data_IF_793931347611
#
_entry.id   IF_793931347611
#
_cell.length_a   1.000
_cell.length_b   1.000
_cell.length_c   1.000
_cell.angle_alpha   90.00
_cell.angle_beta   90.00
_cell.angle_gamma   90.00
#
_symmetry.space_group_name_H-M   'P 1'
#
loop_
_entity.id
_entity.type
_entity.pdbx_description
1 polymer ?
#
# COMPACT_ATOMS: atom_id res chain seq x y z
N UNK A 1 -0.12 5.75 -24.05
CA UNK A 1 -0.69 4.88 -22.47
C UNK A 1 0.74 4.66 -21.75
N UNK A 2 0.16 4.90 -20.67
CA UNK A 2 1.47 4.75 -19.70
C UNK A 2 1.76 3.42 -19.73
N UNK A 3 3.24 2.62 -19.53
CA UNK A 3 3.41 1.59 -18.94
C UNK A 3 3.43 1.51 -17.47
N UNK A 4 2.99 0.77 -16.87
CA UNK A 4 3.25 0.18 -15.05
C UNK A 4 4.10 -0.95 -15.44
N UNK A 5 5.13 -0.72 -14.07
CA UNK A 5 6.62 -1.90 -13.96
C UNK A 5 6.29 -1.89 -13.24
N UNK A 6 5.85 -3.33 -12.74
CA UNK A 6 6.11 -3.85 -10.72
C UNK A 6 6.41 -5.53 -11.38
N UNK A 7 6.82 -6.28 -10.46
CA UNK A 7 7.47 -7.34 -10.25
C UNK A 7 6.41 -8.08 -8.99
N UNK A 8 6.87 -8.93 -8.77
CA UNK A 8 5.94 -9.96 -7.48
C UNK A 8 6.09 -9.74 -6.39
N UNK A 9 7.36 -9.32 -6.03
CA UNK A 9 7.58 -8.69 -4.76
C UNK A 9 6.88 -7.28 -4.76
N UNK A 10 6.69 -6.47 -5.74
CA UNK A 10 6.16 -5.37 -5.24
C UNK A 10 4.84 -5.63 -4.90
N UNK A 11 4.02 -6.56 -6.28
CA UNK A 11 2.63 -6.56 -6.35
C UNK A 11 2.27 -7.14 -4.42
N UNK A 12 3.12 -8.13 -4.20
CA UNK A 12 3.36 -8.89 -2.66
C UNK A 12 3.19 -8.13 -1.86
N UNK A 13 4.21 -6.91 -1.63
CA UNK A 13 4.14 -6.01 -0.84
C UNK A 13 3.06 -4.82 -0.46
N UNK A 14 2.47 -4.85 -1.46
CA UNK A 14 1.15 -4.05 -1.72
C UNK A 14 0.15 -4.68 -1.09
N UNK A 15 -0.21 -5.95 -1.21
CA UNK A 15 -0.86 -6.47 -0.52
C UNK A 15 -0.97 -7.06 1.16
N UNK A 16 0.49 -6.97 1.43
CA UNK A 16 0.82 -6.67 2.82
C UNK A 16 0.64 -5.30 3.21
N UNK A 17 0.07 -4.34 2.72
CA UNK A 17 0.13 -2.94 3.08
C UNK A 17 -0.28 -2.69 4.10
N UNK A 18 -0.22 -1.31 5.28
CA UNK A 18 -0.48 -1.46 6.06
C UNK A 18 0.19 0.07 6.38
N UNK A 19 -0.54 0.81 7.58
CA UNK A 19 0.66 1.67 8.15
C UNK A 19 1.94 2.21 7.89
N UNK A 20 2.51 2.60 7.21
CA UNK A 20 3.94 3.05 8.06
C UNK A 20 5.03 1.95 7.00
N UNK A 21 4.11 0.84 5.93
CA UNK A 21 4.49 -0.12 5.18
C UNK A 21 4.47 0.58 3.87
N UNK A 22 5.36 1.14 3.05
CA UNK A 22 5.26 1.91 2.01
C UNK A 22 5.54 1.19 0.52
N UNK A 23 5.00 1.43 -0.60
CA UNK A 23 5.44 0.40 -1.95
C UNK A 23 5.73 1.48 -2.10
N UNK A 24 6.44 1.84 -3.44
CA UNK A 24 6.35 2.44 -4.48
C UNK A 24 6.30 4.08 -3.92
N UNK A 25 5.17 4.38 -3.59
CA UNK A 25 5.25 5.82 -3.10
C UNK A 25 5.58 6.17 -1.72
N UNK A 26 6.67 5.67 -2.24
CA UNK A 26 7.90 5.82 -0.77
C UNK A 26 8.00 7.63 -0.66
N UNK A 27 8.11 8.10 0.75
CA UNK A 27 8.28 9.73 0.21
C UNK A 27 9.61 10.24 0.33
N UNK A 28 10.01 11.07 -0.53
CA UNK A 28 11.78 11.54 -0.95
C UNK A 28 12.18 11.99 0.36
N UNK A 29 11.82 11.99 1.59
CA UNK A 29 11.88 12.79 2.79
C UNK A 29 12.50 11.13 3.58
N UNK A 30 12.25 10.33 3.52
CA UNK A 30 12.49 9.00 3.40
C UNK A 30 13.82 8.74 2.98
N UNK A 31 13.29 8.35 1.65
CA UNK A 31 14.32 7.63 0.31
C UNK A 31 15.70 8.36 0.23
N UNK A 32 16.09 9.89 1.03
CA UNK A 32 17.14 10.86 1.36
C UNK A 32 17.71 9.91 2.41
N UNK A 33 17.40 9.25 3.54
CA UNK A 33 17.94 8.51 4.12
C UNK A 33 18.10 6.79 3.97
N UNK A 34 18.06 6.38 2.72
CA UNK A 34 18.46 5.01 2.67
C UNK A 34 19.97 5.07 2.78
N UNK A 35 20.59 5.29 1.91
CA UNK A 35 22.01 5.39 1.66
C UNK A 35 22.96 5.44 3.25
N UNK A 36 22.52 6.69 3.17
CA UNK A 36 23.24 7.17 4.55
C UNK A 36 22.69 6.47 6.16
N UNK A 37 21.48 5.65 6.07
CA UNK A 37 21.09 5.07 7.64
C UNK A 37 21.34 3.29 7.19
N UNK A 38 21.08 3.25 6.10
CA UNK A 38 20.68 1.59 5.55
C UNK A 38 22.19 0.64 4.59
N UNK A 39 22.60 1.85 4.37
CA UNK A 39 23.94 1.51 2.98
C UNK A 39 23.59 1.04 1.93
N UNK A 40 21.96 1.25 1.69
CA UNK A 40 21.55 0.90 0.30
C UNK A 40 22.58 1.65 -1.02
N UNK A 41 22.91 0.29 -1.66
CA UNK A 41 23.86 1.53 -2.98
C UNK A 41 22.78 2.15 -3.86
N UNK A 42 23.64 2.58 -4.60
CA UNK A 42 23.06 4.32 -5.72
C UNK A 42 21.97 3.00 -6.80
N UNK A 43 22.79 1.91 -7.39
CA UNK A 43 22.58 1.19 -8.18
C UNK A 43 21.69 -0.30 -7.32
N UNK A 44 21.11 -0.31 -6.34
CA UNK A 44 20.18 -1.11 -5.46
C UNK A 44 18.72 -0.69 -5.40
N UNK A 45 17.91 -1.14 -6.41
CA UNK A 45 16.49 -0.81 -6.43
C UNK A 45 15.58 -0.81 -4.81
N UNK A 46 15.18 0.15 -4.25
CA UNK A 46 13.90 0.08 -3.46
C UNK A 46 12.87 -0.22 -3.66
N UNK A 47 12.27 -1.26 -3.18
CA UNK A 47 10.82 -1.80 -3.65
C UNK A 47 9.97 -1.42 -2.59
N UNK A 48 9.95 -1.56 -1.11
CA UNK A 48 9.13 -0.94 0.08
C UNK A 48 10.49 -0.68 1.20
N UNK A 49 9.49 -0.21 2.10
CA UNK A 49 10.15 0.62 3.47
C UNK A 49 9.35 0.29 4.37
N UNK A 50 9.26 -0.62 5.52
CA UNK A 50 8.67 -0.71 6.68
C UNK A 50 9.64 0.29 7.38
N UNK A 51 8.32 1.24 7.78
CA UNK A 51 9.19 2.86 8.52
C UNK A 51 8.82 2.42 10.17
N UNK A 52 9.82 1.87 10.85
CA UNK A 52 9.87 1.48 12.73
C UNK A 52 10.32 2.73 13.45
N UNK A 53 10.65 4.45 12.98
CA UNK A 53 10.91 4.99 13.49
C UNK A 53 9.59 5.78 14.38
N UNK A 54 10.31 5.98 16.02
CA UNK A 54 9.16 6.52 16.78
C UNK A 54 9.37 8.00 16.47
N UNK A 55 10.04 8.79 15.89
CA UNK A 55 10.08 9.82 16.06
C UNK A 55 10.76 10.67 15.01
N UNK A 56 10.09 10.95 14.04
CA UNK A 56 10.03 11.45 12.57
C UNK A 56 9.93 10.55 11.38
N UNK A 57 10.44 10.46 10.37
CA UNK A 57 10.56 9.24 9.73
C UNK A 57 11.53 8.66 8.87
N UNK A 58 12.11 7.84 8.36
CA UNK A 58 13.35 7.25 7.73
C UNK A 58 14.25 6.63 8.60
N UNK A 59 14.03 6.19 9.59
CA UNK A 59 15.84 6.57 10.51
C UNK A 59 16.20 4.41 11.16
N UNK A 60 14.73 4.29 10.99
CA UNK A 60 14.59 2.55 11.89
C UNK A 60 13.91 1.60 11.06
N UNK A 61 14.00 0.86 10.88
CA UNK A 61 12.93 -0.06 9.82
C UNK A 61 13.58 -1.09 8.60
N UNK A 62 12.93 -1.61 7.50
CA UNK A 62 13.79 -2.79 7.01
C UNK A 62 13.32 -2.23 5.93
N UNK A 63 13.99 -1.73 4.55
CA UNK A 63 13.72 -1.71 3.08
C UNK A 63 13.98 -3.39 2.55
N UNK A 64 13.08 -3.04 1.51
CA UNK A 64 12.89 -4.45 1.10
C UNK A 64 13.60 -4.38 -0.43
N UNK A 65 14.49 -4.66 -1.19
CA UNK A 65 15.14 -4.46 -2.64
C UNK A 65 15.15 -5.28 -3.36
N UNK A 66 15.61 -4.77 -4.96
CA UNK A 66 15.95 -5.46 -5.81
C UNK A 66 16.98 -7.38 -5.23
N UNK A 67 18.33 -6.76 -3.87
CA UNK A 67 18.78 -7.58 -3.72
C UNK A 67 18.55 -8.20 -2.47
N UNK A 68 18.10 -7.73 -1.27
CA UNK A 68 17.90 -8.61 -0.12
C UNK A 68 16.81 -7.63 0.54
N UNK A 69 16.88 -7.98 1.58
CA UNK A 69 16.45 -7.43 3.25
C UNK A 69 17.69 -5.91 3.76
N UNK A 70 17.56 -5.27 3.62
CA UNK A 70 18.20 -4.16 4.33
C UNK A 70 17.41 -3.33 5.63
N UNK A 71 18.18 -3.56 6.74
CA UNK A 71 17.67 -3.25 8.45
C UNK A 71 18.34 -2.11 9.01
N UNK A 72 18.08 -1.41 9.89
CA UNK A 72 18.65 -1.01 10.99
C UNK A 72 17.16 -0.64 12.26
N UNK A 73 18.24 -1.44 13.38
CA UNK A 73 17.50 -1.61 14.51
C UNK A 73 17.58 -0.56 15.14
N UNK A 74 16.78 -0.04 16.46
CA UNK A 74 17.20 0.86 17.02
C UNK A 74 18.41 0.01 18.68
N UNK A 75 19.58 0.74 18.61
CA UNK A 75 20.50 -0.38 19.24
C UNK A 75 21.64 -1.21 18.55
N UNK A 76 20.80 -2.20 18.06
CA UNK A 76 21.04 -3.28 17.39
C UNK A 76 22.31 -3.07 16.08
N UNK A 77 22.14 -1.83 15.44
CA UNK A 77 23.01 -1.88 14.15
C UNK A 77 22.65 -1.62 12.48
N UNK A 78 23.30 -2.01 12.21
CA UNK A 78 22.76 -2.19 10.46
C UNK A 78 22.95 -3.36 10.12
N UNK A 79 21.78 -4.59 9.38
CA UNK A 79 22.12 -5.34 9.21
C UNK A 79 21.48 -5.60 7.62
N UNK A 80 21.75 -6.99 6.60
CA UNK A 80 21.50 -7.20 5.50
C UNK A 80 21.28 -8.61 5.38
N UNK A 81 20.46 -9.03 4.22
CA UNK A 81 20.27 -10.63 3.96
C UNK A 81 20.12 -10.67 2.83
N UNK A 82 20.84 -11.01 1.61
CA UNK A 82 20.67 -11.10 0.15
C UNK A 82 19.57 -12.59 -0.47
N UNK A 83 19.03 -12.08 -1.24
CA UNK A 83 17.68 -13.16 -1.32
C UNK A 83 18.49 -14.25 -1.46
N UNK A 84 19.47 -14.64 -2.52
CA UNK A 84 20.09 -15.95 -2.16
C UNK A 84 20.62 -16.68 -0.96
N UNK A 85 20.69 -16.02 0.21
CA UNK A 85 20.84 -16.28 1.77
C UNK A 85 19.41 -16.22 2.22
N UNK A 86 18.24 -15.60 2.27
CA UNK A 86 17.18 -15.33 2.96
C UNK A 86 16.46 -16.95 2.06
N UNK A 87 16.66 -17.20 1.24
CA UNK A 87 16.08 -18.58 0.26
C UNK A 87 16.64 -19.78 1.75
N UNK A 88 17.53 -19.64 1.78
CA UNK A 88 17.90 -20.64 2.54
C UNK A 88 17.70 -20.25 4.62
N UNK A 89 16.61 -19.51 5.01
CA UNK A 89 16.30 -19.23 6.37
C UNK A 89 15.33 -20.72 6.70
N UNK A 90 15.40 -21.70 7.36
CA UNK A 90 14.45 -22.20 7.33
C UNK A 90 13.43 -22.10 8.66
N UNK A 91 13.37 -20.97 9.53
CA UNK A 91 12.82 -20.21 10.64
C UNK A 91 12.35 -19.11 10.89
N UNK A 92 11.36 -18.20 10.73
CA UNK A 92 11.19 -17.02 10.84
C UNK A 92 10.50 -17.36 12.28
N UNK A 93 10.96 -16.47 13.40
CA UNK A 93 10.00 -16.03 14.46
C UNK A 93 9.76 -14.95 14.97
N UNK A 94 9.02 -15.05 15.96
CA UNK A 94 8.65 -13.77 16.70
C UNK A 94 9.25 -13.85 18.13
N UNK A 95 10.12 -13.12 18.53
CA UNK A 95 10.27 -13.23 20.12
C UNK A 95 10.07 -12.37 20.49
N UNK A 96 9.56 -11.75 22.08
CA UNK A 96 9.01 -10.73 22.79
C UNK A 96 8.23 -9.63 21.96
N UNK A 97 7.15 -10.16 21.34
CA UNK A 97 5.95 -9.40 20.11
C UNK A 97 6.82 -8.89 19.40
N UNK A 98 7.54 -8.87 18.81
CA UNK A 98 8.62 -7.34 17.98
C UNK A 98 9.80 -7.71 17.82
N UNK A 99 10.79 -8.91 17.76
CA UNK A 99 12.08 -9.27 17.44
C UNK A 99 12.14 -10.37 16.90
N UNK A 100 12.30 -10.51 15.19
CA UNK A 100 12.51 -11.17 14.01
C UNK A 100 13.87 -11.89 14.54
N UNK A 101 13.52 -12.89 14.27
CA UNK A 101 14.75 -14.12 14.07
C UNK A 101 14.76 -14.93 12.83
N UNK A 102 15.79 -15.20 12.40
CA UNK A 102 16.32 -16.05 11.40
C UNK A 102 17.46 -17.23 12.09
N UNK A 103 16.25 -18.74 11.89
CA UNK A 103 17.36 -19.61 12.27
C UNK A 103 17.72 -19.13 13.99
N UNK A 104 16.84 -18.31 14.77
CA UNK A 104 16.74 -18.17 16.40
C UNK A 104 18.08 -16.98 16.22
N UNK A 105 18.65 -16.69 15.52
CA UNK A 105 19.62 -15.44 15.25
C UNK A 105 18.67 -14.45 15.36
N UNK A 106 18.65 -12.96 16.23
CA UNK A 106 18.18 -12.16 16.40
C UNK A 106 18.11 -11.04 14.96
N UNK A 107 17.54 -10.84 13.91
CA UNK A 107 17.54 -10.31 12.76
C UNK A 107 17.75 -8.73 13.34
N UNK A 108 16.31 -8.31 13.29
CA UNK A 108 16.00 -6.78 13.74
C UNK A 108 14.67 -6.54 14.02
N UNK A 109 14.45 -5.57 14.63
CA UNK A 109 13.13 -5.02 15.60
C UNK A 109 12.26 -4.45 14.54
N UNK A 110 10.71 -5.35 14.95
CA UNK A 110 10.09 -3.83 13.62
C UNK A 110 9.08 -3.30 14.71
N UNK A 111 9.58 -2.95 16.27
CA UNK A 111 8.69 -2.53 17.21
C UNK A 111 8.98 -1.23 17.53
N UNK A 112 8.69 -0.45 18.57
CA UNK A 112 9.20 0.81 18.74
C UNK A 112 8.39 2.11 18.24
N UNK A 113 8.12 1.97 16.47
CA UNK A 113 7.44 3.16 16.29
C UNK A 113 6.49 2.86 15.09
N UNK A 114 5.91 1.70 15.10
CA UNK A 114 5.41 0.68 13.94
C UNK A 114 4.30 -0.10 14.29
N UNK A 115 3.01 0.26 14.35
CA UNK A 115 1.94 -0.73 14.74
C UNK A 115 1.70 -1.34 13.77
N UNK A 116 2.77 -2.05 12.96
CA UNK A 116 2.73 -3.01 11.81
C UNK A 116 2.58 -4.29 12.18
N UNK A 117 1.39 -5.08 12.05
CA UNK A 117 1.06 -6.46 12.92
C UNK A 117 2.00 -7.22 12.64
N UNK A 118 3.30 -7.71 13.62
CA UNK A 118 4.32 -8.59 13.86
C UNK A 118 3.89 -10.14 12.95
N UNK A 119 3.10 -10.70 13.29
CA UNK A 119 1.97 -11.94 12.43
C UNK A 119 2.20 -12.01 11.19
N UNK A 120 1.72 -10.81 10.41
CA UNK A 120 1.50 -10.45 9.28
C UNK A 120 2.79 -9.92 8.26
N UNK A 121 3.77 -9.37 9.05
CA UNK A 121 4.78 -9.36 8.52
C UNK A 121 5.67 -10.62 8.77
N UNK A 122 5.23 -11.17 9.36
CA UNK A 122 6.39 -12.97 9.04
C UNK A 122 6.01 -14.13 7.57
N UNK A 123 4.53 -13.21 7.98
CA UNK A 123 3.62 -14.33 6.84
C UNK A 123 3.75 -13.47 5.31
N UNK A 124 4.34 -12.36 5.44
CA UNK A 124 4.69 -11.97 4.28
C UNK A 124 6.29 -12.12 3.66
N UNK A 125 7.37 -12.27 5.21
CA UNK A 125 8.76 -12.83 4.94
C UNK A 125 8.45 -14.17 4.62
N UNK A 126 7.37 -15.41 5.00
CA UNK A 126 7.28 -16.35 4.87
C UNK A 126 7.18 -16.84 3.67
N UNK A 127 6.17 -16.01 2.86
CA UNK A 127 5.52 -15.98 1.37
C UNK A 127 7.20 -16.04 0.49
N UNK A 128 7.65 -14.36 1.01
CA UNK A 128 9.06 -14.18 -0.31
C UNK A 128 9.58 -15.50 -0.16
N UNK A 129 10.18 -15.84 0.84
CA UNK A 129 11.47 -17.45 1.12
C UNK A 129 10.59 -18.46 0.80
N UNK A 130 9.54 -18.78 0.62
CA UNK A 130 8.81 -19.89 0.10
C UNK A 130 8.94 -19.93 -1.00
N UNK A 131 8.56 -19.08 -2.07
CA UNK A 131 8.43 -18.27 -3.31
C UNK A 131 10.24 -18.60 -3.89
N UNK A 132 10.90 -17.84 -2.95
CA UNK A 132 12.42 -18.28 -3.40
C UNK A 132 13.16 -19.62 -3.26
N UNK A 133 12.28 -20.47 -2.40
CA UNK A 133 12.96 -21.85 -2.22
C UNK A 133 12.20 -22.67 -3.49
N UNK A 134 10.89 -22.02 -4.11
CA UNK A 134 10.38 -22.93 -5.57
C UNK A 134 10.86 -22.61 -6.37
N UNK A 135 10.93 -21.38 -6.57
CA UNK A 135 11.11 -20.32 -7.45
C UNK A 135 12.73 -19.82 -7.58
N UNK A 136 13.15 -18.68 -8.91
CA UNK A 136 14.22 -18.15 -8.82
C UNK A 136 14.11 -16.45 -8.24
N UNK A 137 15.21 -15.88 -7.44
CA UNK A 137 15.06 -14.52 -7.50
C UNK A 137 14.71 -13.68 -8.66
N UNK A 138 15.32 -14.03 -9.97
CA UNK A 138 14.73 -13.37 -10.70
C UNK A 138 13.82 -13.64 -11.22
N UNK A 139 12.61 -14.60 -10.68
CA UNK A 139 11.29 -14.60 -11.41
C UNK A 139 10.73 -13.91 -10.33
N UNK A 140 11.25 -13.49 -8.87
CA UNK A 140 10.76 -12.63 -7.88
C UNK A 140 10.66 -11.45 -8.38
N UNK A 141 12.01 -10.73 -9.02
CA UNK A 141 12.05 -9.54 -9.23
C UNK A 141 12.02 -9.51 -11.12
N UNK A 142 11.31 -10.19 -11.66
CA UNK A 142 10.66 -10.13 -13.16
C UNK A 142 9.90 -9.16 -13.48
N UNK A 143 10.24 -8.04 -13.82
CA UNK A 143 9.23 -6.62 -14.39
C UNK A 143 8.01 -7.28 -15.63
N UNK A 144 6.72 -7.38 -15.10
CA UNK A 144 5.73 -7.57 -15.85
C UNK A 144 5.20 -5.76 -16.54
N UNK A 145 5.88 -5.84 -17.96
CA UNK A 145 5.15 -4.23 -18.30
C UNK A 145 4.14 -5.11 -18.82
N UNK A 146 3.03 -3.83 -18.17
CA UNK A 146 1.59 -3.47 -18.52
C UNK A 146 1.24 -2.32 -18.84
N UNK A 147 0.76 -2.60 -20.00
CA UNK A 147 -0.38 -1.08 -20.63
C UNK A 147 -1.31 -0.91 -19.14
N UNK A 148 -0.90 0.01 -18.61
CA UNK A 148 -2.17 0.79 -18.19
C UNK A 148 -3.03 1.69 -18.77
N UNK A 149 -3.96 0.91 -19.21
CA UNK A 149 -5.31 1.68 -19.36
C UNK A 149 -6.16 2.40 -18.64
N UNK A 150 -6.25 2.30 -17.29
CA UNK A 150 -6.85 3.44 -17.08
C UNK A 150 -6.70 4.36 -17.08
N UNK A 151 -7.76 4.80 -17.58
CA UNK A 151 -7.89 6.32 -17.87
C UNK A 151 -8.78 7.39 -16.89
N UNK A 152 -8.07 8.71 -16.98
CA UNK A 152 -9.10 9.70 -16.04
C UNK A 152 -10.18 9.49 -16.35
N UNK A 153 -10.93 9.82 -17.62
CA UNK A 153 -12.21 10.03 -18.39
C UNK A 153 -12.69 8.77 -17.44
N UNK A 154 -12.52 7.26 -17.80
CA UNK A 154 -13.37 6.19 -16.64
C UNK A 154 -13.59 6.27 -15.16
N UNK A 155 -12.48 6.60 -14.80
CA UNK A 155 -12.22 6.44 -13.20
C UNK A 155 -13.02 8.30 -12.70
N UNK A 156 -13.38 9.43 -13.59
CA UNK A 156 -14.09 10.28 -13.66
C UNK A 156 -15.23 10.23 -13.50
N UNK A 157 -15.77 9.41 -14.75
CA UNK A 157 -17.45 8.96 -15.09
C UNK A 157 -18.04 8.23 -14.02
N UNK A 158 -17.30 7.03 -13.49
CA UNK A 158 -17.70 5.70 -12.57
C UNK A 158 -17.68 6.78 -10.95
N UNK A 159 -17.06 7.93 -10.50
CA UNK A 159 -17.18 8.47 -9.96
C UNK A 159 -18.03 9.74 -9.85
N UNK A 160 -18.74 10.02 -10.49
CA UNK A 160 -19.78 10.80 -11.04
C UNK A 160 -20.98 10.22 -10.87
N UNK A 161 -21.15 8.70 -10.94
CA UNK A 161 -21.95 8.23 -10.73
C UNK A 161 -22.52 8.46 -9.28
N UNK A 162 -21.93 8.37 -8.62
CA UNK A 162 -21.65 8.30 -7.05
C UNK A 162 -21.50 10.05 -6.23
N UNK A 163 -21.76 11.02 -7.41
CA UNK A 163 -21.78 12.43 -6.69
C UNK A 163 -23.10 12.32 -6.91
N UNK A 164 -24.01 12.82 -5.28
CA UNK A 164 -25.21 13.04 -4.77
C UNK A 164 -25.38 15.12 -4.81
N UNK A 165 -26.27 15.37 -4.98
CA UNK A 165 -26.88 16.87 -4.99
C UNK A 165 -27.94 17.00 -4.33
N UNK A 166 -28.08 17.93 -3.22
CA UNK A 166 -29.80 18.36 -2.51
C UNK A 166 -30.09 19.27 -2.82
N UNK A 167 -28.86 20.83 -3.29
CA UNK A 167 -29.48 21.70 -3.75
C UNK A 167 -28.64 21.82 -5.26
N UNK A 168 -29.58 22.97 -5.74
CA UNK A 168 -28.79 23.55 -7.17
C UNK A 168 -27.24 23.40 -7.12
N UNK A 169 -26.75 22.67 -7.33
CA UNK A 169 -25.26 22.56 -7.77
C UNK A 169 -24.27 22.01 -6.82
N UNK A 170 -24.57 22.15 -5.71
CA UNK A 170 -23.10 21.66 -4.76
C UNK A 170 -23.39 20.34 -4.14
N UNK A 171 -22.25 19.29 -3.95
CA UNK A 171 -22.01 17.81 -3.62
C UNK A 171 -22.27 18.03 -2.33
N UNK A 172 -23.18 16.79 -2.15
CA UNK A 172 -23.68 16.92 -0.36
C UNK A 172 -23.29 16.06 0.83
N UNK A 173 -22.80 14.93 -0.13
CA UNK A 173 -22.58 13.36 0.45
C UNK A 173 -20.92 13.31 0.67
N UNK A 174 -20.22 14.39 0.56
CA UNK A 174 -19.05 13.88 0.86
C UNK A 174 -18.17 13.94 -0.42
N UNK A 175 -18.35 13.16 -1.21
CA UNK A 175 -17.61 12.93 -2.52
C UNK A 175 -17.72 14.14 -3.43
N UNK A 176 -16.58 14.80 -3.90
CA UNK A 176 -16.39 15.40 -4.86
C UNK A 176 -15.33 15.38 -5.75
N UNK A 177 -15.99 15.25 -7.29
CA UNK A 177 -15.85 14.79 -8.35
C UNK A 177 -14.42 16.40 -9.00
N UNK A 178 -13.53 15.90 -9.77
CA UNK A 178 -12.54 16.55 -10.68
C UNK A 178 -12.81 18.47 -10.56
N UNK A 179 -13.65 18.79 -11.10
CA UNK A 179 -13.58 20.30 -10.81
C UNK A 179 -14.23 21.18 -9.64
N UNK A 180 -15.10 19.79 -8.90
CA UNK A 180 -15.80 20.26 -7.48
C UNK A 180 -14.75 19.79 -6.28
N UNK A 181 -13.91 19.40 -6.76
CA UNK A 181 -12.59 19.28 -5.86
C UNK A 181 -11.97 21.08 -5.92
N UNK A 182 -11.95 21.93 -4.96
CA UNK A 182 -11.38 23.04 -4.81
C UNK A 182 -9.97 23.12 -4.95
N UNK A 183 -9.40 23.99 -5.40
CA UNK A 183 -7.86 24.42 -5.81
C UNK A 183 -7.55 24.45 -3.91
N UNK A 184 -8.05 24.93 -3.29
CA UNK A 184 -7.23 25.03 -1.62
C UNK A 184 -7.78 23.81 -1.22
N UNK A 185 -8.39 22.72 -1.05
CA UNK A 185 -8.89 21.35 -1.00
C UNK A 185 -7.65 20.75 -1.62
N UNK A 186 -7.30 20.70 -3.11
CA UNK A 186 -6.69 20.00 -3.33
C UNK A 186 -5.20 19.71 -2.98
N UNK A 187 -4.80 21.62 -2.32
CA UNK A 187 -3.52 21.47 -1.93
C UNK A 187 -3.54 20.89 -0.32
N UNK A 188 -4.25 21.16 0.22
CA UNK A 188 -4.54 20.25 1.53
C UNK A 188 -4.45 18.96 1.69
N UNK A 189 -5.27 18.03 0.91
CA UNK A 189 -5.13 16.45 0.44
C UNK A 189 -3.35 16.54 -0.12
N UNK A 190 -3.18 16.93 -1.15
CA UNK A 190 -1.53 16.71 -1.45
C UNK A 190 -0.70 16.59 -0.37
N UNK A 191 -0.62 17.49 0.40
CA UNK A 191 0.37 17.54 1.65
C UNK A 191 -0.04 16.64 2.30
N UNK A 192 -1.33 16.44 2.85
CA UNK A 192 -2.14 15.82 3.84
C UNK A 192 -1.04 14.26 3.57
N UNK A 193 -2.10 13.48 2.12
CA UNK A 193 -1.72 12.42 1.66
C UNK A 193 0.23 11.92 1.65
N UNK A 194 1.03 13.14 1.56
CA UNK A 194 2.33 13.62 0.66
C UNK A 194 2.35 12.77 -0.76
N UNK A 195 1.73 13.15 -1.41
CA UNK A 195 1.47 12.85 -2.80
C UNK A 195 1.94 13.64 -3.25
N UNK A 196 2.96 13.07 -4.71
CA UNK A 196 3.97 13.70 -5.81
C UNK A 196 3.16 14.86 -6.64
N UNK A 197 3.83 15.78 -6.94
CA UNK A 197 3.30 16.66 -7.32
C UNK A 197 2.43 16.70 -8.64
N UNK A 198 2.58 15.95 -9.35
CA UNK A 198 2.09 15.39 -10.67
C UNK A 198 1.18 14.59 -10.82
N UNK A 199 0.33 13.99 -9.71
CA UNK A 199 -1.04 13.02 -9.64
C UNK A 199 -2.25 13.75 -9.43
N UNK A 200 -2.61 13.89 -10.71
CA UNK A 200 -3.95 13.75 -10.79
C UNK A 200 -4.96 13.47 -9.90
N UNK A 201 -5.40 14.15 -8.93
CA UNK A 201 -6.69 13.90 -8.46
C UNK A 201 -8.09 14.21 -9.11
N UNK A 202 -8.83 12.24 -8.92
CA UNK A 202 -9.81 11.92 -10.17
C UNK A 202 -11.09 12.97 -8.79
N UNK A 203 -10.91 11.90 -8.18
CA UNK A 203 -11.94 12.14 -6.72
C UNK A 203 -11.82 11.96 -5.66
N UNK A 204 -12.28 12.48 -4.46
CA UNK A 204 -12.31 13.07 -3.20
C UNK A 204 -13.46 12.70 -2.09
N UNK A 205 -13.42 11.01 -1.40
CA UNK A 205 -14.56 10.96 -0.75
C UNK A 205 -13.82 11.81 0.84
N UNK A 206 -14.66 12.60 1.39
CA UNK A 206 -14.00 12.77 2.82
C UNK A 206 -15.01 11.87 3.63
N UNK A 207 -14.23 11.69 4.23
CA UNK A 207 -15.36 10.22 5.50
C UNK A 207 -15.36 10.60 6.76
N UNK A 208 -14.53 12.12 7.24
CA UNK A 208 -14.38 13.01 8.74
C UNK A 208 -14.30 14.33 8.38
N UNK A 209 -16.22 14.99 8.32
CA UNK A 209 -16.22 16.58 7.95
C UNK A 209 -15.18 17.35 8.69
N UNK A 210 -15.61 17.13 9.85
CA UNK A 210 -14.13 18.01 11.10
C UNK A 210 -12.94 18.10 10.78
N UNK A 211 -12.35 17.03 10.20
CA UNK A 211 -11.00 16.77 9.58
C UNK A 211 -11.31 16.44 7.88
N UNK A 212 -11.53 18.11 7.45
CA UNK A 212 -12.19 17.78 5.88
C UNK A 212 -10.72 17.12 5.04
N UNK A 213 -9.81 16.79 5.63
CA UNK A 213 -8.70 16.17 4.74
C UNK A 213 -8.62 14.47 4.34
N UNK A 214 -9.46 13.89 5.67
CA UNK A 214 -9.37 12.45 6.16
C UNK A 214 -10.42 11.52 4.92
N UNK A 215 -10.00 10.76 4.38
CA UNK A 215 -11.06 10.46 3.22
C UNK A 215 -10.03 9.12 2.50
N UNK A 216 -10.57 9.11 1.15
CA UNK A 216 -10.76 8.14 -0.27
C UNK A 216 -10.21 9.04 -1.31
N UNK A 217 -8.91 8.80 -1.77
CA UNK A 217 -8.50 9.61 -3.02
C UNK A 217 -8.29 8.95 -4.13
N UNK A 218 -9.20 9.16 -5.50
CA UNK A 218 -9.20 8.37 -6.73
C UNK A 218 -7.82 9.18 -7.69
N UNK A 219 -6.73 8.62 -7.37
CA UNK A 219 -5.99 9.13 -8.67
C UNK A 219 -5.61 8.00 -10.25
N UNK A 220 -5.73 8.43 -11.23
CA UNK A 220 -5.23 7.84 -12.30
C UNK A 220 -3.72 6.66 -11.85
N UNK A 221 -3.13 7.13 -11.00
CA UNK A 221 -1.69 5.68 -10.79
C UNK A 221 -2.32 4.59 -9.84
N UNK A 222 -3.58 5.05 -8.75
CA UNK A 222 -4.32 3.74 -7.96
C UNK A 222 -5.19 4.94 -7.33
N UNK A 223 -5.75 4.31 -5.59
CA UNK A 223 -6.42 4.56 -4.60
C UNK A 223 -5.88 4.80 -3.56
N UNK A 224 -5.69 6.12 -2.76
CA UNK A 224 -5.17 6.13 -1.59
C UNK A 224 -6.47 6.18 -0.36
N UNK A 225 -5.99 5.46 0.71
CA UNK A 225 -7.12 6.08 1.98
C UNK A 225 -5.96 6.43 3.07
N UNK A 226 -6.24 7.44 3.46
CA UNK A 226 -6.09 8.06 4.71
C UNK A 226 -6.74 8.65 5.46
N UNK A 227 -6.47 7.71 7.32
CA UNK A 227 -7.46 8.67 8.34
C UNK A 227 -6.16 8.98 9.23
N UNK A 228 -6.23 9.04 11.13
CA UNK A 228 -5.84 9.08 11.69
C UNK A 228 -4.50 7.67 11.81
N UNK A 229 -3.78 7.10 11.94
CA UNK A 229 -2.86 5.91 12.09
C UNK A 229 -3.47 5.07 10.88
N UNK A 230 -4.08 5.45 9.13
CA UNK A 230 -4.28 4.66 8.33
C UNK A 230 -3.79 5.16 7.28
N UNK A 231 -2.69 5.08 6.28
CA UNK A 231 -1.81 5.70 5.07
C UNK A 231 -1.94 4.58 4.39
N UNK A 232 -2.93 4.17 3.23
CA UNK A 232 -2.72 3.33 1.97
C UNK A 232 -2.75 3.69 1.03
N UNK A 233 -1.69 3.18 0.19
CA UNK A 233 -1.75 3.51 -1.43
C UNK A 233 -2.00 2.38 -2.24
N UNK A 234 -2.51 1.77 -2.94
CA UNK A 234 -2.80 0.40 -4.19
C UNK A 234 -2.93 1.06 -5.43
N UNK A 235 -1.72 0.38 -5.95
CA UNK A 235 -1.67 0.49 -7.29
C UNK A 235 -2.97 -0.03 -8.18
N UNK A 236 -3.87 0.50 -9.03
CA UNK A 236 -5.22 -0.20 -9.59
C UNK A 236 -4.70 -2.02 -9.92
N UNK A 237 -3.49 -2.06 -10.37
CA UNK A 237 -2.89 -4.01 -10.64
C UNK A 237 -3.23 -4.63 -9.54
N UNK A 238 -3.44 -3.95 -8.14
CA UNK A 238 -3.63 -4.55 -6.74
C UNK A 238 -4.84 -4.53 -6.50
N UNK A 239 -5.38 -3.17 -6.36
CA UNK A 239 -6.66 -3.02 -6.07
C UNK A 239 -7.70 -4.04 -6.71
N UNK A 240 -7.70 -3.98 -8.16
CA UNK A 240 -8.84 -4.41 -8.86
C UNK A 240 -9.09 -6.33 -7.83
N UNK A 241 -8.20 -6.50 -7.64
CA UNK A 241 -8.23 -8.18 -6.61
C UNK A 241 -7.95 -7.80 -4.87
N UNK A 242 -8.01 -6.69 -4.96
CA UNK A 242 -8.46 -6.62 -3.09
C UNK A 242 -9.20 -7.58 -2.66
N UNK A 243 -9.40 -7.97 -1.43
CA UNK A 243 -11.03 -8.02 -0.07
C UNK A 243 -11.23 -6.76 0.18
N UNK A 244 -12.48 -6.16 0.05
CA UNK A 244 -13.17 -5.81 0.21
C UNK A 244 -14.46 -5.21 0.92
N UNK A 245 -15.20 -5.53 1.87
CA UNK A 245 -16.17 -5.39 2.60
C UNK A 245 -16.16 -4.31 3.87
N UNK A 246 -17.52 -4.70 4.40
CA UNK A 246 -18.23 -3.46 5.39
C UNK A 246 -18.47 -4.07 6.47
N UNK A 247 -17.94 -3.99 8.14
CA UNK A 247 -18.55 -4.29 8.94
C UNK A 247 -19.15 -3.32 9.76
N UNK A 248 -20.53 -2.91 10.30
CA UNK A 248 -21.04 -2.03 10.49
C UNK A 248 -20.62 -1.14 9.63
N UNK A 249 -19.99 0.38 10.52
CA UNK A 249 -19.70 1.60 10.14
C UNK A 249 -17.77 1.23 9.84
N UNK A 250 -16.97 0.19 9.45
CA UNK A 250 -15.94 0.32 9.34
C UNK A 250 -15.89 -0.86 7.90
N UNK A 251 -15.06 0.00 6.96
CA UNK A 251 -14.52 -0.48 5.91
C UNK A 251 -13.38 -1.34 6.27
N UNK A 252 -13.40 -2.97 5.92
CA UNK A 252 -12.42 -3.72 5.82
C UNK A 252 -11.30 -3.80 4.36
N UNK A 253 -10.07 -3.33 4.31
CA UNK A 253 -9.31 -3.70 3.27
C UNK A 253 -8.01 -4.13 3.59
N UNK A 254 -8.38 -5.33 2.40
CA UNK A 254 -6.92 -6.09 1.65
C UNK A 254 -7.01 -7.35 3.01
N UNK A 255 -5.48 -7.01 3.87
CA UNK A 255 -5.07 -7.59 4.81
C UNK A 255 -5.49 -7.17 6.31
N UNK A 256 -7.24 -7.26 6.80
CA UNK A 256 -7.68 -6.50 7.62
C UNK A 256 -7.21 -4.95 8.07
N UNK A 257 -6.53 -4.27 6.78
CA UNK A 257 -6.75 -2.71 7.58
C UNK A 257 -8.52 -2.38 7.58
N UNK A 258 -8.42 -1.50 8.74
CA UNK A 258 -9.78 -1.03 9.11
C UNK A 258 -9.54 0.17 8.76
N UNK A 259 -10.59 0.89 8.34
CA UNK A 259 -10.89 2.69 8.09
C UNK A 259 -12.60 2.76 8.59
N UNK A 260 -12.50 3.71 9.01
CA UNK A 260 -13.82 4.00 9.82
C UNK A 260 -14.08 4.88 8.73
N UNK A 261 -15.96 4.62 8.86
CA UNK A 261 -17.07 5.17 7.88
C UNK A 261 -17.77 5.64 9.06
N UNK A 262 -17.67 6.17 10.47
CA UNK A 262 -18.76 6.50 11.14
C UNK A 262 -18.88 7.99 10.99
N UNK A 263 -17.96 9.22 10.67
CA UNK A 263 -18.43 10.04 10.03
C UNK A 263 -18.98 10.54 8.58
N UNK A 264 -18.68 9.34 7.60
CA UNK A 264 -19.21 9.47 6.35
C UNK A 264 -20.32 10.15 6.04
N UNK A 265 -20.31 10.77 4.98
CA UNK A 265 -21.74 11.56 4.71
C UNK A 265 -22.68 10.49 3.76
N UNK A 266 -21.90 9.84 2.98
CA UNK A 266 -21.97 8.86 2.07
C UNK A 266 -22.25 7.38 2.97
N UNK A 267 -23.42 7.02 2.91
CA UNK A 267 -23.64 5.40 3.67
C UNK A 267 -22.47 4.53 3.51
N UNK A 268 -21.97 3.69 4.14
CA UNK A 268 -20.80 2.89 4.79
C UNK A 268 -21.27 1.45 3.13
N UNK A 269 -22.50 1.06 2.48
CA UNK A 269 -22.71 0.38 1.72
C UNK A 269 -22.83 0.57 0.48
N UNK A 270 -23.01 2.47 0.01
CA UNK A 270 -22.71 3.22 -1.25
C UNK A 270 -21.14 2.95 -1.21
N UNK A 271 -20.76 3.23 -0.63
CA UNK A 271 -19.13 3.65 -0.32
C UNK A 271 -18.48 2.47 -1.14
N UNK A 272 -18.70 1.10 -0.22
CA UNK A 272 -18.24 -0.04 -0.67
C UNK A 272 -18.99 -0.74 -2.10
N UNK A 273 -19.77 -0.10 -2.31
CA UNK A 273 -20.56 -0.12 -4.40
C UNK A 273 -19.62 0.85 -5.12
N UNK A 274 -19.51 2.07 -4.62
CA UNK A 274 -18.43 3.02 -5.23
C UNK A 274 -17.09 2.13 -5.65
N UNK A 275 -15.97 1.57 -4.19
CA UNK A 275 -14.89 1.11 -4.65
C UNK A 275 -15.36 0.00 -5.31
N UNK A 276 -16.23 -1.04 -5.34
CA UNK A 276 -16.21 -2.23 -5.95
C UNK A 276 -16.54 -1.93 -7.44
N UNK A 277 -16.95 -0.49 -7.60
CA UNK A 277 -17.11 -0.38 -9.12
C UNK A 277 -15.85 0.15 -9.90
N UNK A 278 -15.03 0.19 -9.45
CA UNK A 278 -13.68 0.90 -9.39
C UNK A 278 -12.88 -0.43 -9.70
N UNK A 279 -13.00 -1.01 -8.71
CA UNK A 279 -12.59 -2.34 -9.16
C UNK A 279 -12.80 -3.18 -10.48
N UNK A 280 -14.14 -3.44 -10.75
CA UNK A 280 -14.70 -3.96 -11.66
C UNK A 280 -14.04 -3.38 -13.06
N UNK A 281 -13.93 -2.07 -12.82
CA UNK A 281 -13.73 -1.19 -14.39
C UNK A 281 -11.01 -1.80 -14.40
N UNK A 282 -11.00 -1.58 -13.31
CA UNK A 282 -9.26 -1.82 -13.09
C UNK A 282 -9.40 -3.47 -14.01
N UNK A 283 -10.59 -4.43 -13.16
CA UNK A 283 -10.20 -5.58 -13.11
C UNK A 283 -10.46 -5.93 -14.95
N UNK A 284 -11.09 -5.35 -15.61
CA UNK A 284 -11.49 -4.90 -16.93
C UNK A 284 -10.61 -4.79 -17.45
N UNK A 285 -9.90 -3.92 -17.32
CA UNK A 285 -8.40 -3.30 -17.95
C UNK A 285 -6.99 -3.71 -17.71
N UNK A 286 -6.83 -5.12 -16.94
CA UNK A 286 -5.82 -5.48 -15.96
C UNK A 286 -6.08 -7.19 -16.50
N UNK A 287 -7.38 -7.55 -17.40
CA UNK A 287 -7.58 -8.97 -17.20
C UNK A 287 -6.69 -9.93 -17.69
N UNK A 288 -5.68 -9.54 -18.52
CA UNK A 288 -4.77 -10.18 -19.18
C UNK A 288 -3.27 -10.53 -18.30
N UNK A 289 -3.67 -9.87 -17.39
CA UNK A 289 -2.22 -10.01 -15.95
C UNK A 289 -2.46 -10.70 -15.10
N UNK A 290 -1.67 -12.10 -14.75
CA UNK A 290 -1.49 -12.94 -14.00
C UNK A 290 -1.26 -11.69 -12.53
N UNK A 291 -2.67 -12.24 -11.46
CA UNK A 291 -2.60 -11.71 -10.08
C UNK A 291 -1.29 -12.48 -9.77
N UNK A 292 -0.71 -12.39 -8.13
CA UNK A 292 -0.56 -13.21 -7.36
C UNK A 292 -1.00 -13.94 -6.52
N UNK A 293 -2.70 -13.69 -6.84
CA UNK A 293 -3.12 -15.34 -6.58
C UNK A 293 -3.11 -16.26 -7.11
N UNK A 294 -3.25 -15.92 -8.77
CA UNK A 294 -2.81 -16.71 -9.53
C UNK A 294 -1.60 -18.15 -9.20
N UNK A 295 -0.55 -17.55 -8.63
CA UNK A 295 0.57 -17.96 -8.44
C UNK A 295 0.77 -19.14 -7.52
N UNK A 296 -0.20 -18.72 -5.99
CA UNK A 296 -0.04 -19.55 -5.06
C UNK A 296 -1.92 -19.95 -4.94
N UNK A 297 -1.77 -21.65 -5.35
CA UNK A 297 -3.28 -21.86 -5.01
C UNK A 297 -3.69 -21.69 -3.57
N UNK A 298 -4.85 -21.39 -2.84
CA UNK A 298 -5.01 -21.21 -1.89
C UNK A 298 -4.69 -22.08 -1.14
N UNK A 299 -4.09 -22.03 -0.28
CA UNK A 299 -3.67 -23.20 0.93
C UNK A 299 -4.58 -23.76 1.28
N UNK A 300 -5.52 -24.51 1.38
CA UNK A 300 -6.58 -25.08 2.03
C UNK A 300 -6.84 -24.95 3.33
N UNK A 301 -7.20 -23.78 4.19
CA UNK A 301 -7.73 -24.20 5.29
C UNK A 301 -7.89 -25.47 5.99
N UNK A 302 -7.06 -25.28 7.12
CA UNK A 302 -6.89 -26.39 7.69
C UNK A 302 -7.21 -26.34 9.10
#
# INVERSE_FOLDING_TARGET
MKEIKFNYLTELCSRYQQDKFYIEEIPASILSKANKRFEIGENEEIIAFLDCTILGSGKVGVYFTDKGLRWRSLGNGLGNIEWTEFRKVNRITIQNKVEVHFDEVKAFLIGGGSNYPSLLFIDLLTNIRDFLKEYSYELLLKHQNVSCSVTYHELNSISALFEKYEEAFEPNNGLLVDEHISLDLKKKIIRYFNLQANKKIVAFLCTFPLKKTDGIIVCENGIYFRETFVSLYYPWYVFRTLPLYVLEDELIIGKDNIFHLTHAKMESTEIVLFLKKLQEYANSVYESVPSIVDFYPAKPQS
#
